data_IF_822208343823
#
_entry.id   IF_822208343823
#
_cell.length_a   1.000
_cell.length_b   1.000
_cell.length_c   1.000
_cell.angle_alpha   90.00
_cell.angle_beta   90.00
_cell.angle_gamma   90.00
#
_symmetry.space_group_name_H-M   'P 1'
#
loop_
_entity.id
_entity.type
_entity.pdbx_description
1 polymer ?
#
# COMPACT_ATOMS: atom_id res chain seq x y z
N UNK A 1 -8.03 -2.59 -12.32
CA UNK A 1 -7.58 -0.95 -12.43
C UNK A 1 -6.25 -0.99 -11.80
N UNK A 2 -5.47 -0.34 -12.77
CA UNK A 2 -3.09 -0.08 -12.58
C UNK A 2 -3.77 1.32 -11.96
N UNK A 3 -3.11 1.36 -11.08
CA UNK A 3 -2.67 2.40 -10.04
C UNK A 3 -1.15 3.16 -10.11
N UNK A 4 -0.89 4.14 -10.29
CA UNK A 4 0.66 4.64 -10.07
C UNK A 4 1.24 5.89 -9.90
N UNK A 5 1.88 5.65 -8.98
CA UNK A 5 2.32 7.00 -8.76
C UNK A 5 3.82 7.11 -8.03
N UNK A 6 4.35 8.56 -7.68
CA UNK A 6 6.24 8.95 -7.99
C UNK A 6 6.21 9.30 -6.72
N UNK A 7 6.98 9.45 -5.81
CA UNK A 7 8.00 9.81 -4.97
C UNK A 7 9.25 10.31 -5.78
N UNK A 8 9.46 11.55 -5.01
CA UNK A 8 10.98 12.02 -5.47
C UNK A 8 12.15 10.96 -5.33
N UNK A 9 12.09 9.76 -5.06
CA UNK A 9 12.71 8.40 -4.93
C UNK A 9 12.29 6.99 -5.44
N UNK A 10 11.08 6.62 -5.46
CA UNK A 10 10.52 6.06 -6.16
C UNK A 10 9.54 5.45 -6.93
N UNK A 11 9.42 4.79 -7.68
CA UNK A 11 8.03 4.79 -8.92
C UNK A 11 7.76 3.37 -8.15
N UNK A 12 5.74 3.46 -8.34
CA UNK A 12 5.29 2.76 -7.84
C UNK A 12 3.90 2.58 -8.92
N UNK A 13 3.77 0.99 -8.94
CA UNK A 13 3.08 0.76 -10.12
C UNK A 13 2.15 -0.71 -9.19
N UNK A 14 0.43 -0.54 -9.08
CA UNK A 14 0.39 -1.70 -8.54
C UNK A 14 -1.35 -1.73 -9.01
N UNK A 15 -2.22 -2.45 -8.56
CA UNK A 15 -3.31 -3.47 -9.04
C UNK A 15 -4.30 -2.88 -8.08
N UNK A 16 -5.24 -2.92 -7.68
CA UNK A 16 -6.50 -2.49 -6.55
C UNK A 16 -7.21 -3.57 -6.71
N UNK A 17 -7.54 -4.43 -5.41
CA UNK A 17 -8.74 -5.48 -5.31
C UNK A 17 -9.27 -4.67 -4.10
N UNK A 18 -10.37 -4.80 -4.24
CA UNK A 18 -11.45 -4.13 -3.40
C UNK A 18 -12.80 -5.66 -3.27
N UNK A 19 -12.55 -5.32 -1.85
CA UNK A 19 -13.82 -6.71 -1.40
C UNK A 19 -14.25 -6.49 0.24
N UNK A 20 -15.58 -6.41 0.20
CA UNK A 20 -16.58 -6.35 1.02
C UNK A 20 -16.82 -7.36 2.64
N UNK A 21 -16.06 -7.23 3.18
CA UNK A 21 -16.41 -8.27 4.74
C UNK A 21 -17.85 -7.24 5.75
N UNK A 22 -18.77 -7.95 4.99
CA UNK A 22 -20.07 -7.58 5.34
C UNK A 22 -20.27 -8.17 7.05
N UNK A 23 -19.60 -9.05 7.99
CA UNK A 23 -20.00 -9.15 9.04
C UNK A 23 -19.08 -8.33 10.26
N UNK A 24 -17.98 -7.75 9.62
CA UNK A 24 -17.53 -6.40 10.27
C UNK A 24 -18.03 -5.52 9.65
N UNK A 25 -18.83 -4.82 8.56
CA UNK A 25 -18.82 -3.59 7.91
C UNK A 25 -17.96 -2.67 7.46
N UNK A 26 -16.59 -3.84 7.04
CA UNK A 26 -15.65 -3.31 6.11
C UNK A 26 -15.31 -3.61 5.39
N UNK A 27 -14.91 -2.36 4.32
CA UNK A 27 -14.44 -2.40 2.76
C UNK A 27 -13.12 -2.03 3.08
N UNK A 28 -12.44 -3.45 2.25
CA UNK A 28 -11.10 -3.77 2.42
C UNK A 28 -10.40 -3.07 1.00
N UNK A 29 -9.56 -2.41 0.79
CA UNK A 29 -8.99 -1.80 -0.03
C UNK A 29 -7.23 -2.22 -0.14
N UNK A 30 -6.95 -3.04 -1.06
CA UNK A 30 -5.77 -3.67 -1.25
C UNK A 30 -5.15 -3.50 -2.77
N UNK A 31 -3.78 -2.58 -2.65
CA UNK A 31 -3.12 -1.94 -3.18
C UNK A 31 -1.55 -3.54 -3.11
N UNK A 32 -1.45 -3.98 -4.47
CA UNK A 32 -0.48 -5.07 -4.70
C UNK A 32 0.24 -4.26 -6.17
N UNK A 33 1.67 -4.19 -5.78
CA UNK A 33 2.12 -3.98 -6.86
C UNK A 33 4.02 -4.31 -6.88
N UNK A 34 4.47 -3.55 -7.70
CA UNK A 34 5.89 -3.45 -8.11
C UNK A 34 6.85 -1.64 -7.77
N UNK A 35 7.87 -1.39 -7.11
CA UNK A 35 8.56 -0.17 -6.93
C UNK A 35 9.89 -0.61 -7.82
N UNK A 36 10.24 0.64 -8.01
CA UNK A 36 11.46 0.71 -8.68
C UNK A 36 11.98 2.13 -7.74
N UNK A 37 13.33 1.93 -7.58
CA UNK A 37 13.78 3.03 -7.29
C UNK A 37 14.41 4.03 -7.79
N UNK A 38 14.30 5.29 -7.66
CA UNK A 38 14.97 6.48 -8.96
C UNK A 38 15.98 7.20 -8.16
N UNK A 39 17.05 7.44 -9.92
CA UNK A 39 18.27 7.71 -9.33
C UNK A 39 17.98 8.87 -8.03
N UNK A 40 17.71 9.75 -7.53
CA UNK A 40 17.71 10.10 -6.22
C UNK A 40 18.27 9.55 -5.34
N UNK A 41 17.38 8.04 -5.14
CA UNK A 41 17.58 7.22 -3.86
C UNK A 41 19.05 6.12 -4.07
N UNK A 42 19.18 6.43 -2.65
CA UNK A 42 20.76 5.66 -2.62
C UNK A 42 20.52 3.91 -3.08
N UNK A 43 19.71 3.63 -3.53
CA UNK A 43 19.49 2.32 -4.23
C UNK A 43 18.92 2.32 -5.16
N UNK A 44 19.18 4.10 -5.70
CA UNK A 44 18.68 4.05 -7.54
C UNK A 44 19.32 2.08 -8.07
N UNK A 45 18.07 2.34 -9.10
CA UNK A 45 17.91 1.16 -10.20
C UNK A 45 17.54 -0.04 -9.07
N UNK A 46 17.43 -0.20 -8.23
CA UNK A 46 16.66 -1.10 -7.21
C UNK A 46 15.11 -1.35 -7.75
N UNK A 47 14.80 -2.76 -7.82
CA UNK A 47 13.19 -3.32 -7.77
C UNK A 47 12.71 -3.96 -6.71
N UNK A 48 11.45 -3.89 -6.38
CA UNK A 48 11.06 -4.10 -5.69
C UNK A 48 9.65 -4.64 -5.94
N UNK A 49 9.18 -5.19 -4.35
CA UNK A 49 7.42 -5.43 -4.47
C UNK A 49 6.65 -4.64 -3.09
N UNK A 50 5.79 -4.13 -3.35
CA UNK A 50 5.20 -3.26 -1.92
C UNK A 50 3.51 -3.82 -2.20
N UNK A 51 2.88 -3.39 -1.03
CA UNK A 51 1.68 -3.66 -0.50
C UNK A 51 1.58 -2.37 0.48
N UNK A 52 -0.18 -2.12 0.02
CA UNK A 52 -0.50 -0.87 0.85
C UNK A 52 -1.54 -1.68 1.34
N UNK A 53 -2.42 -1.51 2.40
CA UNK A 53 -3.87 -1.34 2.89
C UNK A 53 -4.81 -0.36 3.15
N UNK A 54 -5.63 -0.57 3.06
CA UNK A 54 -6.86 0.83 3.99
C UNK A 54 -7.94 0.06 3.97
N UNK A 55 -8.95 0.02 5.05
CA UNK A 55 -10.36 -0.37 4.98
C UNK A 55 -11.07 1.22 5.30
N UNK A 56 -11.99 1.12 4.40
CA UNK A 56 -13.29 1.94 4.61
C UNK A 56 -14.73 1.46 5.00
N UNK A 57 -15.43 2.38 6.16
CA UNK A 57 -16.50 1.72 6.51
C UNK A 57 -17.75 1.49 5.25
N UNK A 58 -18.09 0.62 5.38
CA UNK A 58 -19.65 0.50 4.41
C UNK A 58 -21.07 1.15 4.88
N UNK A 59 -20.49 2.30 4.54
CA UNK A 59 -21.62 3.26 5.00
C UNK A 59 -22.89 2.99 4.13
N UNK A 60 -23.63 1.61 4.82
CA UNK A 60 -25.02 1.44 4.41
C UNK A 60 -25.70 -0.02 5.19
N UNK A 61 -25.35 -0.03 6.38
CA UNK A 61 -26.33 -1.06 7.29
C UNK A 61 -26.80 -0.25 8.79
N UNK A 62 -26.20 1.12 9.07
CA UNK A 62 -26.66 1.34 10.47
C UNK A 62 -26.20 3.10 10.57
N UNK A 63 -27.07 3.85 11.06
CA UNK A 63 -27.22 5.52 10.92
C UNK A 63 -26.05 5.78 11.58
N UNK A 64 -24.87 5.62 11.60
CA UNK A 64 -23.62 5.66 12.56
C UNK A 64 -22.84 6.21 11.33
N UNK A 65 -22.64 7.54 10.57
CA UNK A 65 -21.85 7.92 9.58
C UNK A 65 -20.46 8.19 10.55
N UNK A 66 -19.39 7.10 10.51
CA UNK A 66 -18.42 7.67 11.20
C UNK A 66 -17.68 8.86 10.91
N UNK A 67 -17.12 10.23 11.41
CA UNK A 67 -16.36 10.85 10.59
C UNK A 67 -15.60 10.90 10.07
N UNK A 68 -16.06 11.45 8.59
CA UNK A 68 -15.35 10.96 7.37
C UNK A 68 -13.83 11.95 7.72
N UNK A 69 -12.60 11.29 8.00
CA UNK A 69 -11.49 11.32 7.86
C UNK A 69 -11.11 12.66 7.25
N UNK A 70 -10.90 14.29 7.46
CA UNK A 70 -10.48 15.41 6.67
C UNK A 70 -9.86 14.80 5.09
N UNK A 71 -10.01 15.41 4.02
CA UNK A 71 -9.86 14.89 3.27
C UNK A 71 -8.05 15.15 3.40
N UNK A 72 -7.43 15.57 4.21
CA UNK A 72 -6.00 15.75 4.49
C UNK A 72 -5.29 14.16 5.39
N UNK A 73 -6.26 13.16 5.72
CA UNK A 73 -6.22 12.26 6.67
C UNK A 73 -5.88 11.28 5.84
N UNK A 74 -5.08 11.09 5.22
CA UNK A 74 -4.36 9.69 4.65
C UNK A 74 -4.68 8.24 5.99
N UNK A 75 -5.44 7.66 5.47
CA UNK A 75 -6.02 6.61 5.63
C UNK A 75 -4.84 5.89 6.54
N UNK A 76 -5.01 4.80 7.79
CA UNK A 76 -3.98 4.05 8.69
C UNK A 76 -2.79 3.60 7.37
N UNK A 77 -2.06 4.37 6.30
CA UNK A 77 -1.20 3.50 5.65
C UNK A 77 -0.04 2.51 6.25
N UNK A 78 -0.47 1.30 6.92
CA UNK A 78 0.97 0.35 7.07
C UNK A 78 1.98 0.40 5.90
N UNK A 79 3.32 1.01 5.70
CA UNK A 79 3.81 0.74 4.84
C UNK A 79 5.18 -0.56 5.21
N UNK A 80 4.76 -1.40 5.09
CA UNK A 80 5.70 -2.66 5.36
C UNK A 80 6.78 -3.31 4.07
N UNK A 81 8.31 -2.82 4.46
CA UNK A 81 8.92 -3.13 3.57
C UNK A 81 9.51 -4.26 3.58
N UNK A 82 8.66 -5.63 2.91
CA UNK A 82 9.47 -6.72 2.56
C UNK A 82 10.56 -7.01 1.86
N UNK A 83 12.12 -6.62 2.46
CA UNK A 83 12.96 -6.71 2.22
C UNK A 83 13.43 -8.26 2.44
N UNK A 84 13.57 -8.85 1.33
CA UNK A 84 14.08 -10.60 1.50
C UNK A 84 16.30 -10.32 1.97
N UNK A 85 16.47 -9.87 2.55
CA UNK A 85 17.66 -9.90 3.15
C UNK A 85 18.44 -11.48 2.85
N UNK A 86 18.96 -11.37 1.50
CA UNK A 86 19.87 -12.63 1.33
C UNK A 86 21.27 -12.17 2.17
N UNK A 87 21.03 -13.37 2.81
CA UNK A 87 22.53 -13.21 3.80
C UNK A 87 23.05 -14.01 2.76
N UNK A 88 23.93 -13.13 1.86
CA UNK A 88 25.29 -13.57 1.01
C UNK A 88 26.33 -14.85 1.62
N UNK A 89 26.10 -15.92 1.50
CA UNK A 89 27.01 -17.27 2.07
C UNK A 89 28.48 -16.49 1.74
N UNK A 90 29.08 -16.28 3.00
CA UNK A 90 30.58 -15.83 2.99
C UNK A 90 31.01 -17.65 3.67
N UNK A 91 31.26 -18.38 2.39
CA UNK A 91 32.01 -19.39 2.38
C UNK A 91 33.68 -18.73 3.30
N UNK A 92 33.66 -19.84 4.52
CA UNK A 92 34.91 -20.13 5.01
C UNK A 92 34.86 -21.64 5.27
#
# INVERSE_FOLDING_TARGET
QQIMFHSPYAAYSSQLTIYDDVQIQLRHLVLTGRLRMLPSSLQAGEYGTWVATTDISLAGYSGYIPPQPPSTSLPPVGVFVTSNILYGNSRI
#
